data_IF_576736880407
#
_entry.id   IF_576736880407
#
_cell.length_a   1.000
_cell.length_b   1.000
_cell.length_c   1.000
_cell.angle_alpha   90.00
_cell.angle_beta   90.00
_cell.angle_gamma   90.00
#
_symmetry.space_group_name_H-M   'P 1'
#
loop_
_entity.id
_entity.type
_entity.pdbx_description
1 polymer ?
#
# COMPACT_ATOMS: atom_id res chain seq x y z
N UNK A 1 1.50 -10.17 21.80
CA UNK A 1 1.44 -8.79 22.14
C UNK A 1 -0.49 -9.11 21.55
N UNK A 2 -0.83 -7.61 21.35
CA UNK A 2 -2.15 -7.77 20.77
C UNK A 2 -2.74 -8.00 19.62
N UNK A 3 -4.20 -8.65 19.31
CA UNK A 3 -4.25 -8.20 17.77
C UNK A 3 -5.68 -7.48 17.85
N UNK A 4 -5.86 -6.12 17.05
CA UNK A 4 -7.02 -5.18 17.44
C UNK A 4 -7.57 -4.56 16.12
N UNK A 5 -9.02 -4.95 16.65
CA UNK A 5 -9.49 -4.11 15.56
C UNK A 5 -9.28 -2.38 14.94
N UNK A 6 -9.93 -2.29 13.80
CA UNK A 6 -9.56 -0.75 13.31
C UNK A 6 -10.62 -0.16 14.46
N UNK A 7 -11.82 -0.84 14.97
CA UNK A 7 -12.76 -0.04 15.98
C UNK A 7 -12.24 0.41 17.13
N UNK A 8 -10.98 -0.32 17.85
CA UNK A 8 -10.31 -0.44 18.95
C UNK A 8 -10.60 -1.66 19.80
N UNK A 9 -11.41 -2.71 19.04
CA UNK A 9 -11.87 -3.40 20.32
C UNK A 9 -10.51 -4.27 20.04
N UNK A 10 -10.22 -5.22 21.48
CA UNK A 10 -8.61 -6.47 21.11
C UNK A 10 -9.52 -7.32 21.08
N UNK A 11 -9.30 -8.09 19.95
CA UNK A 11 -9.96 -9.04 19.58
C UNK A 11 -8.76 -10.83 19.65
N UNK A 12 -7.94 -10.22 20.05
CA UNK A 12 -7.11 -11.83 20.36
C UNK A 12 -5.86 -11.16 21.13
N UNK A 13 -4.51 -12.82 21.18
CA UNK A 13 -3.77 -12.29 21.16
C UNK A 13 -2.55 -12.89 19.77
N UNK A 14 -1.45 -12.67 20.10
CA UNK A 14 -0.25 -13.04 19.33
C UNK A 14 0.94 -13.38 19.56
N UNK A 15 1.80 -14.21 19.35
CA UNK A 15 3.09 -14.50 19.92
C UNK A 15 4.13 -14.11 19.11
N UNK A 16 4.19 -13.40 18.26
CA UNK A 16 5.13 -12.63 17.60
C UNK A 16 4.29 -11.77 16.13
N UNK A 17 4.99 -10.48 15.47
CA UNK A 17 4.71 -10.05 14.82
C UNK A 17 5.03 -10.44 13.80
N UNK A 18 6.40 -11.53 13.45
CA UNK A 18 6.38 -11.91 12.51
C UNK A 18 5.91 -12.58 11.95
N UNK A 19 4.80 -13.23 12.21
CA UNK A 19 4.14 -14.58 11.89
C UNK A 19 2.56 -13.89 11.00
N UNK A 20 2.57 -12.61 10.75
CA UNK A 20 1.78 -11.62 10.23
C UNK A 20 2.39 -10.74 9.26
N UNK A 21 1.38 -10.83 7.85
CA UNK A 21 1.76 -9.80 6.81
C UNK A 21 0.49 -9.14 6.81
N UNK A 22 0.72 -7.68 6.40
CA UNK A 22 -0.36 -6.58 6.02
C UNK A 22 -1.17 -7.23 4.87
N UNK A 23 -2.42 -7.76 4.54
CA UNK A 23 -3.04 -7.78 3.61
C UNK A 23 -3.45 -9.99 4.17
N UNK A 24 -2.54 -10.32 4.82
CA UNK A 24 -3.35 -11.35 5.59
C UNK A 24 -4.60 -12.06 6.01
N UNK A 25 -5.26 -12.91 5.38
CA UNK A 25 -6.94 -12.98 5.77
C UNK A 25 -6.62 -14.14 6.47
N UNK A 26 -5.62 -15.06 6.43
CA UNK A 26 -5.99 -16.68 6.76
C UNK A 26 -4.78 -16.55 8.26
N UNK A 27 -5.27 -17.89 9.45
CA UNK A 27 -3.98 -17.83 10.42
C UNK A 27 -4.67 -16.30 10.84
N UNK A 28 -5.21 -15.89 11.47
CA UNK A 28 -5.37 -14.71 12.46
C UNK A 28 -5.81 -14.98 13.69
N UNK A 29 -6.13 -16.29 13.82
CA UNK A 29 -7.13 -16.95 15.00
C UNK A 29 -7.97 -15.82 15.80
N UNK A 30 -8.63 -15.11 14.61
CA UNK A 30 -9.65 -14.23 15.71
C UNK A 30 -10.64 -14.25 14.50
N UNK A 31 -11.84 -13.86 14.81
CA UNK A 31 -12.92 -13.92 13.81
C UNK A 31 -14.12 -12.75 14.30
N UNK A 32 -14.50 -12.59 12.65
CA UNK A 32 -15.43 -10.92 13.20
C UNK A 32 -16.79 -11.59 13.65
N UNK A 33 -17.33 -10.66 14.87
CA UNK A 33 -18.84 -11.05 15.10
C UNK A 33 -19.87 -11.47 14.31
N UNK A 34 -19.74 -10.21 12.82
CA UNK A 34 -20.79 -11.04 11.47
C UNK A 34 -20.21 -11.89 10.71
N UNK A 35 -19.10 -12.38 11.02
CA UNK A 35 -18.79 -13.23 10.26
C UNK A 35 -17.82 -12.50 8.64
N UNK A 36 -17.80 -11.07 8.51
CA UNK A 36 -17.41 -10.67 7.96
C UNK A 36 -15.19 -10.95 8.17
N UNK A 37 -15.02 -11.14 6.74
CA UNK A 37 -13.46 -11.39 6.74
C UNK A 37 -12.75 -10.51 7.29
N UNK A 38 -11.95 -10.65 7.93
CA UNK A 38 -10.83 -9.76 8.66
C UNK A 38 -9.31 -10.11 7.41
N UNK A 39 -8.87 -8.91 7.61
CA UNK A 39 -7.39 -9.11 6.90
C UNK A 39 -6.43 -7.78 7.58
N UNK A 40 -5.59 -8.47 8.07
CA UNK A 40 -4.21 -7.53 8.44
C UNK A 40 -3.97 -6.31 7.69
N UNK A 41 -4.40 -5.15 8.05
CA UNK A 41 -4.32 -3.77 7.97
C UNK A 41 -2.98 -2.88 8.23
N UNK A 42 -2.46 -3.13 9.37
CA UNK A 42 -1.31 -2.97 10.04
C UNK A 42 -0.49 -3.74 10.95
N UNK A 43 0.56 -3.46 10.99
CA UNK A 43 1.86 -4.08 12.21
C UNK A 43 2.67 -2.78 12.75
N UNK A 44 1.82 -2.58 13.90
CA UNK A 44 2.56 -2.06 14.71
C UNK A 44 3.91 -2.40 15.28
N UNK A 45 5.08 -2.20 15.28
CA UNK A 45 6.24 -2.80 15.86
C UNK A 45 6.48 -2.18 17.12
N UNK A 46 6.14 -1.03 17.56
CA UNK A 46 6.65 -0.27 18.51
C UNK A 46 5.49 -0.95 19.89
N UNK A 47 4.29 -1.22 19.65
CA UNK A 47 3.27 -1.20 20.57
C UNK A 47 3.09 -3.13 20.31
N UNK A 48 3.97 -3.75 19.92
CA UNK A 48 3.79 -5.43 19.44
C UNK A 48 2.12 -5.37 19.15
N UNK A 49 1.85 -4.82 18.19
CA UNK A 49 0.28 -4.85 17.76
C UNK A 49 -0.21 -5.02 16.32
N UNK A 50 -0.96 -6.06 15.81
CA UNK A 50 -1.56 -6.66 14.88
C UNK A 50 -3.05 -6.11 14.84
N UNK A 51 -2.88 -4.85 13.78
CA UNK A 51 -4.07 -4.42 13.82
C UNK A 51 -5.53 -5.25 12.25
N UNK A 52 -6.32 -5.66 12.71
CA UNK A 52 -7.17 -6.28 11.67
C UNK A 52 -8.44 -5.55 11.09
N UNK A 53 -8.92 -5.63 10.41
CA UNK A 53 -10.45 -5.05 9.23
C UNK A 53 -10.70 -5.59 8.22
N UNK A 54 -11.93 -4.82 7.60
CA UNK A 54 -11.67 -5.43 6.45
C UNK A 54 -11.35 -5.23 5.56
N UNK A 55 -12.13 -5.58 4.24
CA UNK A 55 -11.07 -4.95 2.71
C UNK A 55 -11.10 -4.00 2.96
N UNK A 56 -12.63 -2.70 3.43
CA UNK A 56 -12.53 -1.22 3.11
C UNK A 56 -11.58 -0.50 4.19
N UNK A 57 -11.15 -1.20 4.69
CA UNK A 57 -10.46 -0.69 5.56
C UNK A 57 -8.92 -0.94 5.42
N UNK A 58 -8.44 -1.50 4.57
CA UNK A 58 -6.89 -0.99 3.93
C UNK A 58 -7.42 -0.45 2.59
N UNK A 59 -8.23 0.13 2.25
CA UNK A 59 -7.92 1.19 1.17
C UNK A 59 -7.19 2.56 1.61
N UNK A 60 -6.41 2.29 0.45
CA UNK A 60 -5.14 3.31 0.26
C UNK A 60 -5.11 4.34 -0.99
N UNK A 61 -4.87 5.26 -0.69
CA UNK A 61 -5.11 6.02 -1.50
C UNK A 61 -3.70 7.07 -2.04
N UNK A 62 -2.28 6.92 -1.31
CA UNK A 62 -1.35 7.38 -1.38
C UNK A 62 -0.20 6.66 -0.47
N UNK A 63 0.78 6.19 -1.47
CA UNK A 63 2.14 5.66 -0.92
C UNK A 63 3.47 6.40 -2.23
N UNK A 64 4.35 5.94 -1.41
CA UNK A 64 5.62 6.05 -1.66
C UNK A 64 6.20 4.97 -2.58
N UNK A 65 7.23 5.40 -3.78
CA UNK A 65 7.94 4.33 -4.46
C UNK A 65 9.15 4.77 -4.19
N UNK A 66 10.39 4.00 -4.54
CA UNK A 66 11.69 4.03 -3.99
C UNK A 66 12.23 3.14 -5.40
N UNK A 67 13.85 3.11 -5.26
CA UNK A 67 14.45 2.12 -6.38
C UNK A 67 13.70 2.67 -7.67
N UNK A 68 13.99 3.93 -8.34
CA UNK A 68 12.85 4.40 -9.62
C UNK A 68 14.15 3.82 -10.43
N UNK A 69 13.18 3.41 -11.55
CA UNK A 69 13.89 3.33 -12.98
C UNK A 69 12.92 3.99 -13.95
N UNK A 70 13.75 4.29 -14.87
CA UNK A 70 13.80 5.28 -15.95
C UNK A 70 13.89 4.69 -17.31
N UNK A 71 12.66 4.49 -18.28
CA UNK A 71 13.08 4.29 -19.47
C UNK A 71 13.62 5.28 -20.04
N UNK A 72 13.28 6.32 -20.36
CA UNK A 72 14.29 7.71 -20.72
C UNK A 72 14.75 8.27 -20.12
N UNK A 73 14.09 9.48 -19.97
CA UNK A 73 14.66 10.67 -19.08
C UNK A 73 13.47 10.80 -18.03
N UNK A 74 14.19 11.00 -17.12
CA UNK A 74 13.09 11.40 -15.95
C UNK A 74 11.94 12.36 -15.90
N UNK A 75 10.68 12.03 -15.99
CA UNK A 75 9.51 12.97 -17.61
C UNK A 75 9.44 14.17 -15.97
N UNK A 76 9.84 13.89 -14.55
CA UNK A 76 9.50 15.16 -13.49
C UNK A 76 10.63 15.85 -13.58
N UNK A 77 10.74 17.24 -13.13
CA UNK A 77 11.48 17.47 -12.42
C UNK A 77 11.43 17.89 -10.99
N UNK A 78 11.88 18.47 -9.83
CA UNK A 78 11.62 17.90 -8.66
C UNK A 78 10.37 19.27 -8.02
N UNK A 79 10.02 20.29 -8.55
CA UNK A 79 9.26 20.81 -8.59
C UNK A 79 7.80 20.28 -9.42
N UNK A 80 7.71 19.52 -10.04
CA UNK A 80 6.50 19.07 -10.87
C UNK A 80 5.84 18.18 -10.15
N UNK A 81 4.60 17.73 -11.19
CA UNK A 81 3.67 16.84 -10.83
C UNK A 81 3.05 16.41 -12.25
N UNK A 82 2.94 15.39 -12.56
CA UNK A 82 2.44 14.45 -13.64
C UNK A 82 1.49 13.78 -13.20
N UNK A 83 -0.12 13.69 -14.26
CA UNK A 83 -0.83 12.79 -14.31
C UNK A 83 -0.70 11.37 -15.12
N UNK A 84 -0.63 10.70 -14.56
CA UNK A 84 0.13 9.59 -15.20
C UNK A 84 -1.08 8.24 -14.67
N UNK A 85 -1.06 7.08 -16.00
CA UNK A 85 -1.30 5.70 -14.99
C UNK A 85 -0.26 5.00 -14.51
N UNK A 86 -0.77 3.95 -13.05
CA UNK A 86 0.01 3.12 -12.29
C UNK A 86 -0.53 2.23 -12.12
N UNK A 87 0.51 0.91 -12.72
CA UNK A 87 -0.36 -0.32 -12.63
C UNK A 87 0.74 -1.26 -11.28
N UNK A 88 -0.59 -1.77 -10.56
CA UNK A 88 0.76 -2.42 -9.54
C UNK A 88 0.76 -4.28 -9.99
N UNK A 89 1.81 -4.61 -9.60
CA UNK A 89 2.53 -6.15 -8.90
C UNK A 89 1.04 -7.04 -8.97
N UNK A 90 -0.12 -6.21 -8.43
CA UNK A 90 -0.81 -7.40 -7.92
C UNK A 90 -2.07 -7.07 -8.68
N UNK A 91 -1.96 -6.26 -9.48
CA UNK A 91 -3.19 -6.09 -10.59
C UNK A 91 -3.17 -5.94 -12.47
N UNK A 92 -3.97 -6.19 -12.83
CA UNK A 92 -3.87 -6.31 -14.69
C UNK A 92 -4.82 -5.02 -15.02
N UNK A 93 -5.22 -4.10 -14.20
CA UNK A 93 -5.54 -2.30 -14.93
C UNK A 93 -4.41 -1.45 -14.05
N UNK A 94 -4.73 -0.09 -15.06
CA UNK A 94 -3.95 0.91 -14.61
C UNK A 94 -4.89 1.61 -13.95
N UNK A 95 -4.48 2.60 -12.99
CA UNK A 95 -4.86 3.33 -11.99
C UNK A 95 -4.19 4.82 -12.79
N UNK A 96 -5.52 5.83 -12.79
CA UNK A 96 -4.77 7.38 -12.60
C UNK A 96 -4.59 7.49 -11.16
N UNK A 97 -2.93 8.51 -11.47
CA UNK A 97 -2.64 9.29 -9.88
C UNK A 97 -1.92 9.86 -10.76
N UNK A 98 -1.65 11.15 -9.47
CA UNK A 98 -0.95 11.67 -9.75
C UNK A 98 0.60 11.74 -8.95
N UNK A 99 1.82 12.28 -9.52
CA UNK A 99 2.82 11.24 -9.61
C UNK A 99 3.70 12.67 -8.77
N UNK A 100 4.53 13.09 -7.80
CA UNK A 100 5.53 14.28 -7.54
C UNK A 100 6.32 13.54 -6.70
N UNK A 101 8.13 14.51 -6.89
CA UNK A 101 9.01 14.02 -5.76
C UNK A 101 8.82 13.88 -4.37
N UNK A 102 9.59 13.04 -3.79
CA UNK A 102 9.48 13.26 -2.22
C UNK A 102 11.10 13.50 -2.24
N UNK A 103 11.82 12.57 -2.80
CA UNK A 103 13.90 13.15 -2.24
C UNK A 103 13.83 12.11 -3.26
N UNK A 104 14.97 12.57 -3.89
CA UNK A 104 15.89 12.26 -5.04
C UNK A 104 15.44 10.65 -5.90
N UNK A 105 15.14 9.89 -5.39
CA UNK A 105 15.19 8.47 -5.64
C UNK A 105 13.73 7.69 -5.14
N UNK A 106 12.88 8.70 -4.88
CA UNK A 106 11.53 8.52 -4.28
C UNK A 106 10.55 9.45 -4.91
N UNK A 107 9.53 8.85 -5.27
CA UNK A 107 8.03 9.26 -5.36
C UNK A 107 7.27 9.21 -4.75
N UNK A 108 6.23 10.23 -4.69
CA UNK A 108 4.56 9.94 -3.72
C UNK A 108 3.98 9.62 -5.31
N UNK A 109 2.84 9.00 -4.64
CA UNK A 109 2.38 8.50 -5.81
C UNK A 109 0.51 8.39 -5.26
N UNK A 110 0.01 9.79 -5.89
CA UNK A 110 -1.29 10.03 -5.53
C UNK A 110 -2.42 9.24 -6.14
N UNK A 111 -2.90 8.47 -5.74
CA UNK A 111 -4.21 7.52 -6.78
C UNK A 111 -5.71 8.45 -6.76
N UNK A 112 -6.18 8.84 -7.68
CA UNK A 112 -6.73 9.22 -7.94
C UNK A 112 -8.33 8.66 -7.13
N UNK A 113 -8.29 7.90 -7.18
CA UNK A 113 -9.27 6.48 -6.50
C UNK A 113 -8.58 5.56 -5.50
N UNK A 114 -9.03 5.23 -4.09
CA UNK A 114 -8.44 4.65 -2.90
C UNK A 114 -8.31 2.98 -3.26
N UNK A 115 -7.34 2.28 -3.34
CA UNK A 115 -7.06 0.62 -3.40
C UNK A 115 -6.84 0.28 -2.50
N UNK A 116 -7.48 -1.46 -1.89
CA UNK A 116 -7.04 -1.72 -0.85
C UNK A 116 -6.09 -3.22 -1.21
N UNK A 117 -5.56 -3.16 -2.56
CA UNK A 117 -4.49 -3.67 -3.22
C UNK A 117 -2.86 -3.35 -2.97
N UNK A 118 -3.21 -2.01 -2.48
CA UNK A 118 -1.21 -1.64 -2.30
C UNK A 118 -0.88 -2.31 -1.22
N UNK A 119 0.41 -2.51 -1.37
CA UNK A 119 1.20 -3.09 0.04
C UNK A 119 2.62 -3.00 -0.21
N UNK A 120 3.48 -2.76 0.69
CA UNK A 120 5.28 -2.30 0.66
C UNK A 120 5.62 -3.88 -0.44
N UNK A 121 6.84 -3.44 -0.85
CA UNK A 121 6.95 -4.52 -1.75
C UNK A 121 6.50 -4.98 -2.97
N UNK A 122 5.53 -4.36 -3.28
CA UNK A 122 5.00 -4.24 -4.80
C UNK A 122 5.62 -3.64 -5.55
N UNK A 123 5.65 -3.75 -6.94
CA UNK A 123 6.15 -3.13 -8.21
C UNK A 123 5.22 -2.34 -8.59
N UNK A 124 5.69 -0.70 -8.82
CA UNK A 124 4.35 0.01 -9.06
C UNK A 124 5.14 0.43 -10.50
N UNK A 125 4.82 0.24 -11.87
CA UNK A 125 4.80 0.53 -12.96
C UNK A 125 4.20 1.73 -13.35
N UNK A 126 4.48 2.85 -14.19
CA UNK A 126 3.98 4.41 -14.69
C UNK A 126 4.13 4.21 -15.92
N UNK A 127 2.36 4.49 -16.65
CA UNK A 127 2.84 4.86 -17.74
C UNK A 127 2.01 6.00 -18.05
N UNK A 128 2.04 6.37 -19.31
CA UNK A 128 1.19 7.96 -20.16
C UNK A 128 0.79 7.33 -21.56
N UNK A 129 -0.16 7.27 -21.47
CA UNK A 129 -0.87 6.38 -23.04
C UNK A 129 -0.44 5.14 -22.57
N UNK A 130 -0.02 4.75 -23.66
CA UNK A 130 0.16 3.58 -23.94
C UNK A 130 1.93 2.86 -23.68
N UNK A 131 2.81 3.88 -23.53
CA UNK A 131 3.79 3.51 -23.13
C UNK A 131 4.29 3.74 -21.39
N UNK A 132 5.58 2.83 -21.77
CA UNK A 132 5.97 2.78 -19.82
C UNK A 132 7.32 3.76 -19.77
N UNK A 133 6.75 5.04 -18.61
CA UNK A 133 7.76 5.70 -18.53
C UNK A 133 8.71 5.36 -17.57
N UNK A 134 8.71 4.44 -16.20
CA UNK A 134 9.44 3.69 -15.50
C UNK A 134 8.76 3.13 -14.22
N UNK A 135 9.40 2.92 -13.22
CA UNK A 135 8.72 2.59 -12.07
C UNK A 135 10.08 2.75 -10.61
N UNK A 136 9.21 1.67 -9.67
CA UNK A 136 9.92 1.49 -8.42
C UNK A 136 9.00 0.42 -7.58
N UNK A 137 9.51 0.77 -6.82
CA UNK A 137 8.81 -0.46 -5.34
C UNK A 137 8.47 0.29 -4.23
N UNK A 138 7.10 0.23 -3.80
CA UNK A 138 6.40 0.56 -2.46
C UNK A 138 6.98 0.18 -1.37
N UNK A 139 7.32 1.17 -0.95
CA UNK A 139 8.35 1.53 -0.25
C UNK A 139 7.90 1.61 1.50
N UNK A 140 6.28 2.21 1.37
CA UNK A 140 5.64 2.54 2.61
C UNK A 140 4.80 3.87 2.34
N UNK A 141 4.99 5.03 3.31
CA UNK A 141 4.65 6.14 3.16
C UNK A 141 2.54 5.78 3.19
N UNK A 142 2.05 4.57 3.19
CA UNK A 142 0.51 4.55 2.68
C UNK A 142 -0.22 4.95 3.87
N UNK A 143 -1.17 5.51 3.54
CA UNK A 143 -2.36 6.92 3.35
C UNK A 143 -3.52 6.47 2.95
N UNK A 144 -4.41 6.59 3.60
CA UNK A 144 -5.79 7.02 2.78
C UNK A 144 -6.01 8.61 2.31
#
# INVERSE_FOLDING_TARGET
GNIVHVNGNIMGEHYGIDAFTVGQRRGLGVISEDGTPLYVTKIDAVNNTVCVGSDKDMEIKNFNISELTWIDKKPLSKADEIIADVQLSSEQITQKATISYLEDDKLLVNLHESNYRVAPGQACVIYKKDRILGGGWISGGLSL
#
